data_IF_782882533118
#
_entry.id   IF_782882533118
#
_cell.length_a   1.000
_cell.length_b   1.000
_cell.length_c   1.000
_cell.angle_alpha   90.00
_cell.angle_beta   90.00
_cell.angle_gamma   90.00
#
_symmetry.space_group_name_H-M   'P 1'
#
loop_
_entity.id
_entity.type
_entity.pdbx_description
1 polymer ?
#
# COMPACT_ATOMS: atom_id res chain seq x y z
N UNK A 1 -12.15 -15.34 1.61
CA UNK A 1 -12.06 -16.22 2.75
C UNK A 1 -12.08 -17.46 2.35
N UNK A 2 -10.69 -18.53 3.03
CA UNK A 2 -10.04 -19.28 2.81
C UNK A 2 -9.81 -20.14 3.74
N UNK A 3 -9.96 -20.99 4.28
CA UNK A 3 -9.22 -21.90 5.74
C UNK A 3 -8.39 -22.90 5.05
N UNK A 4 -7.56 -23.38 5.65
CA UNK A 4 -6.51 -24.27 5.04
C UNK A 4 -7.02 -25.41 6.31
N UNK A 5 -7.16 -26.75 6.04
CA UNK A 5 -7.33 -27.87 7.45
C UNK A 5 -6.27 -29.02 7.22
N UNK A 6 -5.43 -28.44 8.16
CA UNK A 6 -4.27 -29.45 7.95
C UNK A 6 -4.14 -30.69 9.31
N UNK A 7 -3.81 -31.58 8.57
CA UNK A 7 -3.87 -33.03 10.49
C UNK A 7 -3.48 -34.40 9.23
N UNK A 8 -3.15 -35.37 10.38
CA UNK A 8 -2.51 -36.62 9.72
C UNK A 8 -3.32 -37.54 9.29
N UNK A 9 -3.42 -37.30 7.69
CA UNK A 9 -4.05 -38.86 7.33
C UNK A 9 -3.24 -39.97 7.45
N UNK A 10 -3.71 -41.22 7.79
CA UNK A 10 -3.30 -42.40 8.14
C UNK A 10 -3.52 -42.60 6.67
N UNK A 11 -2.72 -42.55 5.51
CA UNK A 11 -3.01 -42.74 4.13
C UNK A 11 -2.28 -44.52 4.11
N UNK A 12 -3.36 -45.43 3.33
CA UNK A 12 -2.42 -46.70 3.25
C UNK A 12 -1.71 -46.50 2.20
N UNK A 13 -0.37 -46.89 2.44
CA UNK A 13 1.00 -46.82 1.81
C UNK A 13 0.91 -46.72 0.28
N UNK A 14 1.13 -45.49 -0.25
CA UNK A 14 0.20 -45.52 -1.77
C UNK A 14 1.86 -45.94 -2.14
N UNK A 15 1.63 -46.91 -3.26
CA UNK A 15 2.73 -47.41 -4.52
C UNK A 15 3.17 -45.69 -4.65
N UNK A 16 4.42 -45.58 -4.32
CA UNK A 16 5.21 -44.24 -4.94
C UNK A 16 5.30 -44.50 -6.42
N UNK A 17 3.98 -44.42 -7.16
CA UNK A 17 4.20 -43.28 -8.73
C UNK A 17 5.11 -42.25 -8.47
N UNK A 18 5.89 -41.93 -8.64
CA UNK A 18 6.33 -40.49 -8.79
C UNK A 18 5.52 -39.97 -10.11
N UNK A 19 4.65 -38.74 -9.71
CA UNK A 19 4.38 -38.25 -10.82
C UNK A 19 5.10 -37.41 -11.03
N UNK A 20 5.75 -37.10 -12.53
CA UNK A 20 6.85 -35.84 -13.16
C UNK A 20 5.90 -35.47 -14.04
N UNK A 21 4.75 -33.67 -13.63
CA UNK A 21 4.27 -33.26 -14.86
C UNK A 21 5.76 -32.24 -15.44
N UNK A 22 5.67 -33.42 -16.52
CA UNK A 22 6.58 -32.73 -17.89
C UNK A 22 5.97 -31.80 -18.74
N UNK A 23 6.42 -30.79 -18.97
CA UNK A 23 5.52 -29.72 -19.54
C UNK A 23 6.87 -28.80 -20.78
N UNK A 24 6.12 -28.94 -21.64
CA UNK A 24 7.07 -27.91 -22.48
C UNK A 24 7.02 -26.08 -22.30
N UNK A 25 8.13 -25.95 -22.82
CA UNK A 25 8.53 -24.69 -22.78
C UNK A 25 7.03 -23.28 -23.25
N UNK A 26 6.71 -24.55 -24.48
CA UNK A 26 5.39 -23.61 -25.32
C UNK A 26 4.03 -23.71 -24.53
N UNK A 27 3.79 -25.10 -23.89
CA UNK A 27 2.70 -25.25 -22.98
C UNK A 27 2.41 -24.75 -21.63
N UNK A 28 3.67 -24.24 -21.16
CA UNK A 28 4.03 -23.38 -19.93
C UNK A 28 3.86 -21.69 -20.52
N UNK A 29 3.93 -21.14 -21.27
CA UNK A 29 3.98 -20.13 -21.66
C UNK A 29 2.41 -19.92 -22.23
N UNK A 30 2.03 -20.66 -22.74
CA UNK A 30 0.54 -20.76 -22.93
C UNK A 30 -0.55 -20.43 -21.70
N UNK A 31 0.35 -21.23 -20.90
CA UNK A 31 -0.65 -21.31 -19.55
C UNK A 31 -0.56 -20.50 -18.71
N UNK A 32 0.68 -19.98 -18.62
CA UNK A 32 1.26 -18.22 -18.36
C UNK A 32 0.76 -17.28 -18.83
N UNK A 33 0.56 -17.10 -20.12
CA UNK A 33 -0.40 -16.21 -20.76
C UNK A 33 -1.97 -16.65 -20.53
N UNK A 34 -2.13 -17.40 -20.70
CA UNK A 34 -3.75 -18.01 -20.30
C UNK A 34 -4.24 -17.04 -18.56
N UNK A 35 -3.19 -17.52 -17.92
CA UNK A 35 -3.08 -17.30 -16.50
C UNK A 35 -3.07 -15.73 -16.53
N UNK A 36 -2.58 -14.65 -16.66
CA UNK A 36 -3.14 -13.59 -17.29
C UNK A 36 -3.67 -12.72 -17.67
N UNK A 37 -4.37 -13.20 -18.75
CA UNK A 37 -5.73 -12.87 -19.13
C UNK A 37 -7.10 -12.93 -18.43
N UNK A 38 -6.94 -14.34 -17.37
CA UNK A 38 -7.89 -14.60 -17.01
C UNK A 38 -7.84 -12.97 -15.81
N UNK A 39 -6.73 -12.37 -15.33
CA UNK A 39 -6.57 -11.87 -14.14
C UNK A 39 -6.88 -10.41 -15.02
N UNK A 40 -6.47 -10.57 -16.34
CA UNK A 40 -6.74 -8.94 -16.83
C UNK A 40 -7.63 -8.56 -16.91
N UNK A 41 -8.13 -7.06 -15.83
CA UNK A 41 -9.10 -6.07 -15.77
C UNK A 41 -8.97 -5.20 -16.91
N UNK A 42 -10.32 -5.94 -17.70
CA UNK A 42 -10.79 -5.01 -18.80
C UNK A 42 -10.56 -3.59 -19.07
N UNK A 43 -10.00 -3.19 -20.04
CA UNK A 43 -9.40 -2.06 -20.12
C UNK A 43 -10.77 -0.59 -20.83
N UNK A 44 -11.90 -1.09 -19.99
CA UNK A 44 -12.61 0.15 -19.70
C UNK A 44 -12.54 1.02 -18.50
N UNK A 45 -11.43 2.01 -18.91
CA UNK A 45 -11.40 2.81 -17.81
C UNK A 45 -12.44 4.21 -18.02
N UNK A 46 -13.55 4.28 -17.43
CA UNK A 46 -14.52 5.49 -17.05
C UNK A 46 -13.95 5.35 -16.05
N UNK A 47 -13.16 6.38 -15.75
CA UNK A 47 -12.76 6.95 -14.62
C UNK A 47 -13.61 7.65 -14.07
N UNK A 48 -13.97 7.65 -12.91
CA UNK A 48 -14.64 9.11 -11.95
C UNK A 48 -14.17 10.05 -12.61
N UNK A 49 -14.61 11.31 -12.04
CA UNK A 49 -13.85 12.57 -12.06
C UNK A 49 -12.76 12.86 -11.24
N UNK A 50 -13.05 12.09 -9.80
CA UNK A 50 -12.23 12.68 -9.15
C UNK A 50 -10.81 11.10 -9.05
N UNK A 51 -10.97 9.93 -9.68
CA UNK A 51 -9.87 9.36 -10.29
C UNK A 51 -9.09 10.20 -11.39
N UNK A 52 -9.93 11.09 -12.09
CA UNK A 52 -9.18 11.35 -13.00
C UNK A 52 -8.07 12.39 -12.31
N UNK A 53 -9.18 13.30 -11.63
CA UNK A 53 -8.33 14.25 -10.44
C UNK A 53 -6.84 14.06 -9.76
N UNK A 54 -7.35 12.80 -9.38
CA UNK A 54 -6.49 11.62 -8.45
C UNK A 54 -5.17 11.79 -9.14
N UNK A 55 -4.99 11.51 -10.49
CA UNK A 55 -3.91 10.97 -11.35
C UNK A 55 -3.33 11.95 -12.10
N UNK A 56 -4.26 13.31 -12.04
CA UNK A 56 -3.46 14.13 -13.01
C UNK A 56 -2.69 15.04 -11.73
N UNK A 57 -3.33 15.26 -10.40
CA UNK A 57 -2.44 15.75 -9.08
C UNK A 57 -1.27 14.68 -9.19
N UNK A 58 -1.54 13.31 -9.11
CA UNK A 58 -0.17 12.29 -9.05
C UNK A 58 1.10 13.17 -10.00
N UNK A 59 0.40 12.81 -11.38
CA UNK A 59 1.16 13.23 -12.33
C UNK A 59 2.07 14.84 -12.20
N UNK A 60 1.54 15.67 -11.78
CA UNK A 60 2.21 16.40 -11.56
C UNK A 60 2.76 16.91 -10.30
N UNK A 61 2.69 16.19 -9.21
CA UNK A 61 3.12 16.80 -7.94
C UNK A 61 3.94 15.44 -7.79
N UNK A 62 4.37 14.42 -8.42
CA UNK A 62 5.22 13.33 -8.45
C UNK A 62 6.94 14.10 -8.63
N UNK A 63 7.64 13.66 -7.73
CA UNK A 63 8.96 14.23 -7.47
C UNK A 63 10.22 13.18 -6.70
N UNK A 64 11.31 13.35 -7.36
CA UNK A 64 12.37 12.80 -6.66
C UNK A 64 12.81 13.05 -5.57
N UNK A 65 13.43 12.74 -4.17
CA UNK A 65 14.39 13.02 -3.15
C UNK A 65 15.53 13.45 -3.53
N UNK A 66 16.81 13.72 -3.08
CA UNK A 66 17.77 13.63 -3.31
C UNK A 66 19.01 12.42 -3.05
N UNK A 67 18.01 11.42 -2.38
CA UNK A 67 18.02 9.92 -2.22
C UNK A 67 17.58 9.10 -3.18
N UNK A 68 16.45 9.35 -4.43
CA UNK A 68 16.39 8.84 -5.60
C UNK A 68 14.70 8.42 -4.89
N UNK A 69 14.31 8.24 -4.10
CA UNK A 69 13.30 8.20 -3.33
C UNK A 69 11.79 8.71 -4.37
N UNK A 70 10.77 8.35 -4.48
CA UNK A 70 9.73 8.80 -5.36
C UNK A 70 8.63 9.55 -3.85
N UNK A 71 8.44 10.71 -4.20
CA UNK A 71 7.92 11.60 -3.04
C UNK A 71 6.39 12.52 -3.97
N UNK A 72 5.50 11.97 -3.67
CA UNK A 72 3.76 12.07 -4.36
C UNK A 72 3.62 12.83 -3.00
N UNK A 73 3.05 13.99 -3.48
CA UNK A 73 1.49 15.31 -2.77
C UNK A 73 0.37 14.44 -2.55
N UNK A 74 -0.57 14.47 -1.69
CA UNK A 74 -1.50 13.84 -1.44
C UNK A 74 -2.77 14.82 -2.02
N UNK A 75 -3.35 14.78 -2.63
CA UNK A 75 -4.74 15.52 -3.42
C UNK A 75 -5.77 15.80 -2.23
N UNK A 76 -5.90 17.12 -1.90
CA UNK A 76 -6.83 17.21 -1.43
C UNK A 76 -8.38 17.04 -1.59
N UNK A 77 -8.98 16.08 -1.02
CA UNK A 77 -10.99 16.02 -1.29
C UNK A 77 -11.59 16.99 -0.54
N UNK A 78 -11.22 18.35 0.38
CA UNK A 78 -11.58 19.68 0.64
C UNK A 78 -11.08 20.53 0.13
N UNK A 79 -11.93 21.93 0.26
CA UNK A 79 -10.73 23.07 0.16
C UNK A 79 -10.16 23.62 1.56
N UNK A 80 -8.80 23.42 1.39
CA UNK A 80 -7.65 22.77 2.99
C UNK A 80 -8.13 24.66 3.79
N UNK A 81 -8.70 25.61 2.49
CA UNK A 81 -9.58 27.02 3.70
C UNK A 81 -9.88 26.48 5.06
N UNK A 82 -10.73 25.51 4.54
CA UNK A 82 -11.73 24.31 5.28
C UNK A 82 -11.22 24.31 7.16
N UNK A 83 -10.22 24.19 7.48
CA UNK A 83 -8.98 23.76 8.47
C UNK A 83 -9.16 25.03 9.66
N UNK A 84 -9.69 26.16 8.72
CA UNK A 84 -9.50 27.35 10.24
C UNK A 84 -8.03 27.72 10.78
N UNK A 85 -8.43 27.52 12.25
CA UNK A 85 -7.65 27.96 12.69
C UNK A 85 -6.96 26.74 13.31
N UNK A 86 -6.86 25.61 13.03
CA UNK A 86 -6.00 24.55 12.91
C UNK A 86 -4.75 24.10 13.68
N UNK A 87 -4.21 25.23 12.92
CA UNK A 87 -3.20 25.02 12.52
C UNK A 87 -2.45 26.02 14.07
N UNK A 88 -3.38 26.90 14.05
CA UNK A 88 -2.93 27.98 15.38
C UNK A 88 -3.08 27.00 16.62
N UNK A 89 -3.91 26.39 16.79
CA UNK A 89 -4.63 25.57 18.19
C UNK A 89 -3.09 24.40 18.11
N UNK A 90 -2.92 23.53 17.30
CA UNK A 90 -2.26 22.71 17.32
C UNK A 90 -0.71 23.57 17.53
N UNK A 91 -0.47 24.34 17.06
CA UNK A 91 1.35 25.36 17.25
C UNK A 91 1.34 25.67 18.75
N UNK A 92 -0.09 26.32 19.41
CA UNK A 92 -0.21 26.35 20.59
C UNK A 92 -0.19 25.37 21.55
N UNK A 93 -0.49 24.18 21.30
CA UNK A 93 -0.92 22.89 21.93
C UNK A 93 0.68 22.34 21.64
N UNK A 94 1.44 22.50 20.78
CA UNK A 94 3.19 22.31 20.99
C UNK A 94 3.75 23.00 21.19
N UNK A 95 3.55 24.27 21.62
CA UNK A 95 4.51 24.85 22.34
C UNK A 95 4.72 25.10 23.76
N UNK A 96 2.88 24.69 24.36
CA UNK A 96 2.91 24.77 25.48
C UNK A 96 3.56 22.93 25.64
N UNK A 97 3.54 22.10 25.39
CA UNK A 97 4.23 20.53 25.66
C UNK A 97 6.01 20.92 25.85
N UNK A 98 6.29 21.60 24.67
CA UNK A 98 7.86 21.81 24.75
C UNK A 98 8.11 22.70 26.00
N UNK A 99 7.43 23.39 26.57
CA UNK A 99 7.62 24.32 27.98
C UNK A 99 7.56 23.11 28.84
N UNK A 100 6.21 22.50 28.74
CA UNK A 100 6.06 21.92 29.70
C UNK A 100 7.65 20.46 30.19
N UNK A 101 7.79 20.11 28.97
CA UNK A 101 8.91 18.99 28.70
C UNK A 101 10.59 19.78 29.33
N UNK A 102 10.60 20.48 28.99
CA UNK A 102 11.73 21.70 29.61
C UNK A 102 11.76 21.62 30.97
N UNK A 103 11.01 22.25 31.47
CA UNK A 103 10.59 22.72 32.98
C UNK A 103 10.70 21.20 34.02
N UNK A 104 10.60 20.09 33.10
CA UNK A 104 10.05 18.73 34.21
C UNK A 104 11.73 17.85 33.73
N UNK A 105 12.23 18.15 32.93
CA UNK A 105 13.69 17.39 32.56
C UNK A 105 14.59 18.82 33.60
N UNK A 106 14.63 19.96 33.83
CA UNK A 106 15.26 20.62 34.82
C UNK A 106 15.14 20.08 36.50
N UNK A 107 13.92 20.08 36.66
CA UNK A 107 13.21 19.49 38.19
C UNK A 107 13.55 17.85 38.54
N UNK A 108 14.60 17.43 37.17
CA UNK A 108 15.35 15.85 37.31
C UNK A 108 16.93 16.11 37.66
N UNK A 109 17.32 17.00 37.75
CA UNK A 109 18.83 17.39 37.68
C UNK A 109 19.26 17.88 38.94
N UNK A 110 18.02 18.46 39.91
CA UNK A 110 18.89 18.73 41.47
C UNK A 110 17.94 17.29 42.16
#
# INVERSE_FOLDING_TARGET
FGWIISGSISAPRPNKLASCNLTTLQELNEKISAFWEVERVPNIQIRSFEEQRCETHFQKTITRDSSGRFVASLPWTTNPKLLGHSLEIAKKRFLNLERRLLNHNEEKLE
#
